data_IF_663688880515
#
_entry.id   IF_663688880515
#
_cell.length_a   1.000
_cell.length_b   1.000
_cell.length_c   1.000
_cell.angle_alpha   90.00
_cell.angle_beta   90.00
_cell.angle_gamma   90.00
#
_symmetry.space_group_name_H-M   'P 1'
#
loop_
_entity.id
_entity.type
_entity.pdbx_description
1 polymer ?
#
# COMPACT_ATOMS: atom_id res chain seq x y z
N UNK A 1 8.34 24.07 -12.41
CA UNK A 1 8.53 24.71 -11.97
C UNK A 1 8.69 24.49 -11.89
N UNK A 2 8.55 23.60 -11.80
CA UNK A 2 8.81 23.94 -11.25
C UNK A 2 7.97 23.90 -11.53
N UNK A 3 7.63 23.46 -11.94
CA UNK A 3 8.08 23.67 -12.13
C UNK A 3 7.33 23.56 -11.80
N UNK A 4 6.90 23.12 -11.68
CA UNK A 4 6.73 23.21 -11.37
C UNK A 4 6.38 22.62 -11.91
N UNK A 5 6.29 22.36 -11.57
CA UNK A 5 6.47 22.42 -11.84
C UNK A 5 5.38 22.79 -12.15
N UNK A 6 4.80 21.57 -11.79
CA UNK A 6 4.74 21.98 -11.51
C UNK A 6 3.92 21.71 -11.30
N UNK A 7 3.37 21.59 -11.20
CA UNK A 7 3.36 21.49 -11.34
C UNK A 7 3.02 21.26 -11.38
N UNK A 8 2.08 20.14 -11.60
CA UNK A 8 2.05 20.16 -10.93
C UNK A 8 1.69 20.34 -10.97
N UNK A 9 1.22 19.76 -10.50
CA UNK A 9 1.21 20.02 -10.20
C UNK A 9 1.28 19.70 -10.02
N UNK A 10 1.31 19.72 -9.85
CA UNK A 10 2.56 20.82 -10.38
C UNK A 10 2.49 20.98 -9.67
N UNK A 11 3.03 20.11 -9.69
CA UNK A 11 3.85 20.94 -9.51
C UNK A 11 4.25 21.42 -9.54
N UNK A 12 5.21 20.77 -9.52
CA UNK A 12 6.12 21.20 -9.46
C UNK A 12 6.54 21.80 -8.95
N UNK A 13 6.90 21.47 -9.04
CA UNK A 13 7.65 22.34 -9.20
C UNK A 13 8.34 22.40 -8.86
N UNK A 14 8.44 22.52 -9.23
CA UNK A 14 8.81 23.20 -8.99
C UNK A 14 9.14 23.05 -9.15
N UNK A 15 9.00 23.01 -9.05
CA UNK A 15 9.23 22.92 -9.08
C UNK A 15 9.74 23.60 -8.34
N UNK A 16 10.05 23.28 -8.19
CA UNK A 16 10.62 23.96 -7.79
C UNK A 16 10.60 23.99 -7.03
N UNK A 17 10.20 23.96 -6.47
CA UNK A 17 9.50 24.54 -6.96
C UNK A 17 9.30 24.27 -6.99
N UNK A 18 8.78 24.97 -7.00
CA UNK A 18 8.07 25.08 -7.48
C UNK A 18 8.50 23.68 -7.77
N UNK A 19 8.81 24.39 -7.54
CA UNK A 19 9.23 22.93 -7.93
C UNK A 19 9.62 21.90 -6.86
N UNK A 20 10.68 22.62 -5.91
CA UNK A 20 11.05 21.60 -4.60
C UNK A 20 9.88 21.29 -4.08
N UNK A 21 8.84 22.30 -3.94
CA UNK A 21 7.53 21.81 -3.24
C UNK A 21 7.16 20.70 -3.84
N UNK A 22 6.75 20.71 -5.05
CA UNK A 22 6.56 19.62 -6.45
C UNK A 22 6.90 18.79 -6.13
N UNK A 23 8.06 18.54 -5.80
CA UNK A 23 9.05 17.04 -5.62
C UNK A 23 8.93 16.73 -4.22
N UNK A 24 8.78 17.63 -3.30
CA UNK A 24 8.11 16.38 -2.00
C UNK A 24 7.01 16.13 -1.87
N UNK A 25 5.90 16.90 -2.80
CA UNK A 25 4.77 16.36 -2.85
C UNK A 25 4.62 14.94 -3.62
N UNK A 26 5.40 14.60 -5.04
CA UNK A 26 5.57 13.68 -5.77
C UNK A 26 6.41 12.54 -4.46
N UNK A 27 6.99 12.67 -3.99
CA UNK A 27 8.03 12.04 -2.89
C UNK A 27 6.60 11.24 -2.07
N UNK A 28 5.82 12.42 -1.68
CA UNK A 28 4.77 11.94 -0.46
C UNK A 28 3.43 11.03 -1.31
N UNK A 29 3.09 11.77 -2.66
CA UNK A 29 2.14 10.40 -3.55
C UNK A 29 2.30 9.72 -4.45
N UNK A 30 3.62 9.35 -4.49
CA UNK A 30 4.18 8.34 -5.10
C UNK A 30 3.62 6.76 -4.58
N UNK A 31 3.35 7.12 -3.63
CA UNK A 31 2.81 5.98 -2.24
C UNK A 31 1.69 6.09 -1.98
N UNK A 32 0.56 5.90 -2.71
CA UNK A 32 -0.49 5.50 -1.66
C UNK A 32 -1.01 4.23 -1.16
N UNK A 33 -0.84 3.91 0.54
CA UNK A 33 -0.75 2.58 0.61
C UNK A 33 -2.14 2.59 1.84
N UNK A 34 -2.77 1.14 1.11
CA UNK A 34 -3.54 1.04 2.14
C UNK A 34 -3.59 -0.58 2.88
N UNK A 35 -3.71 -0.13 3.96
CA UNK A 35 -3.91 -1.64 4.92
C UNK A 35 -5.36 -1.69 5.35
N UNK A 36 -6.17 -2.56 5.15
CA UNK A 36 -7.16 -3.73 4.73
C UNK A 36 -6.97 -5.18 6.09
N UNK A 37 -7.29 -4.67 7.42
CA UNK A 37 -7.07 -5.78 7.93
C UNK A 37 -8.11 -6.14 9.38
N UNK A 38 -8.33 -6.80 10.05
CA UNK A 38 -9.67 -6.79 11.06
C UNK A 38 -8.98 -6.53 12.02
N UNK A 39 -8.20 -6.77 12.55
CA UNK A 39 -7.93 -6.90 13.97
C UNK A 39 -7.40 -5.58 13.91
N UNK A 40 -7.73 -4.55 14.85
CA UNK A 40 -6.96 -3.32 15.12
C UNK A 40 -5.67 -3.44 15.55
N UNK A 41 -5.08 -4.15 16.17
CA UNK A 41 -3.49 -4.05 16.81
C UNK A 41 -2.67 -4.15 15.22
N UNK A 42 -3.24 -5.60 14.43
CA UNK A 42 -2.40 -5.98 13.12
C UNK A 42 -2.13 -4.98 12.18
N UNK A 43 -3.54 -4.00 12.03
CA UNK A 43 -3.74 -2.75 11.59
C UNK A 43 -2.52 -2.22 11.57
N UNK A 44 -2.71 -1.55 12.85
CA UNK A 44 -1.97 -0.53 13.48
C UNK A 44 -0.77 -0.81 13.11
N UNK A 45 -0.08 -2.12 13.25
CA UNK A 45 1.51 -2.61 13.33
C UNK A 45 2.09 -2.31 11.89
N UNK A 46 0.94 -3.11 11.06
CA UNK A 46 1.52 -2.61 9.58
C UNK A 46 1.48 -1.67 9.30
N UNK A 47 0.86 -0.52 9.84
CA UNK A 47 0.82 0.68 9.21
C UNK A 47 1.98 1.05 9.88
N UNK A 48 2.31 1.13 11.03
CA UNK A 48 3.85 1.62 11.96
C UNK A 48 4.87 0.89 10.71
N UNK A 49 5.11 -0.26 10.74
CA UNK A 49 6.44 -0.69 10.19
C UNK A 49 6.25 -0.11 9.12
N UNK A 50 5.39 0.18 7.78
CA UNK A 50 5.37 0.67 6.94
C UNK A 50 5.91 2.36 6.47
N UNK A 51 4.88 2.83 7.24
CA UNK A 51 5.79 4.46 7.74
C UNK A 51 6.87 4.19 8.70
N UNK A 52 7.48 3.68 8.82
CA UNK A 52 9.16 3.43 9.85
C UNK A 52 9.78 3.38 8.81
N UNK A 53 9.72 1.83 7.79
CA UNK A 53 10.46 2.00 6.41
C UNK A 53 10.68 2.81 5.60
N UNK A 54 9.26 3.93 5.57
CA UNK A 54 9.45 4.95 4.39
C UNK A 54 10.35 5.97 4.67
N UNK A 55 10.22 6.38 6.02
CA UNK A 55 10.81 7.38 6.58
C UNK A 55 12.17 7.12 6.18
N UNK A 56 12.38 6.03 6.90
CA UNK A 56 14.35 5.45 6.57
C UNK A 56 14.82 5.78 5.53
N UNK A 57 13.62 6.06 4.30
CA UNK A 57 14.38 5.90 2.89
C UNK A 57 14.24 7.08 2.67
N UNK A 58 13.76 8.26 3.45
CA UNK A 58 13.12 9.83 3.16
C UNK A 58 11.96 9.55 1.97
N UNK A 59 10.97 8.59 2.34
CA UNK A 59 9.95 9.09 1.80
C UNK A 59 8.71 9.09 2.35
N UNK A 60 7.63 10.07 2.11
CA UNK A 60 6.23 10.42 3.22
C UNK A 60 5.31 9.55 2.62
N UNK A 61 4.68 8.55 2.78
CA UNK A 61 3.79 8.23 2.02
C UNK A 61 2.15 8.70 2.50
N UNK A 62 0.75 8.51 1.57
CA UNK A 62 -0.29 8.78 2.77
C UNK A 62 -0.38 6.81 3.14
N UNK A 63 -0.63 6.81 4.38
CA UNK A 63 -0.95 5.63 4.82
C UNK A 63 -2.43 5.26 5.59
N UNK A 64 -3.48 4.54 5.16
CA UNK A 64 -4.85 5.02 5.04
C UNK A 64 -5.18 3.30 5.98
N UNK A 65 -5.86 3.36 6.98
CA UNK A 65 -5.95 2.16 7.31
C UNK A 65 -7.61 1.98 7.16
N UNK A 66 -8.02 0.31 6.95
CA UNK A 66 -9.17 0.06 6.70
C UNK A 66 -9.78 -1.13 7.36
N UNK A 67 -11.13 -0.92 8.30
CA UNK A 67 -11.35 -2.03 9.08
C UNK A 67 -12.50 -2.88 8.92
N UNK A 68 -13.10 -2.59 7.29
CA UNK A 68 -13.76 -3.29 6.44
C UNK A 68 -13.38 -2.97 4.95
N UNK A 69 -13.98 -4.18 4.40
CA UNK A 69 -14.02 -4.46 2.65
C UNK A 69 -14.58 -3.07 2.35
N UNK A 70 -15.91 -2.77 2.38
CA UNK A 70 -16.70 -1.49 1.81
C UNK A 70 -15.89 -0.63 1.86
N UNK A 71 -15.59 -0.18 3.33
CA UNK A 71 -14.79 1.20 2.91
C UNK A 71 -14.01 1.35 2.19
N UNK A 72 -12.77 0.04 2.41
CA UNK A 72 -11.49 -0.18 1.84
C UNK A 72 -12.20 0.08 0.11
N UNK A 73 -12.90 -0.56 -0.53
CA UNK A 73 -13.40 -0.51 -2.12
C UNK A 73 -13.78 0.76 -2.28
N UNK A 74 -14.64 1.27 -1.31
CA UNK A 74 -15.03 2.68 -2.11
C UNK A 74 -14.03 4.17 -2.37
N UNK A 75 -12.80 3.39 -1.57
CA UNK A 75 -11.75 4.15 -1.74
C UNK A 75 -11.00 3.82 -2.64
N UNK A 76 -10.81 2.33 -2.98
CA UNK A 76 -10.00 1.80 -4.31
C UNK A 76 -10.67 2.48 -5.41
N UNK A 77 -12.09 2.83 -5.57
CA UNK A 77 -12.76 3.35 -7.04
C UNK A 77 -12.24 4.58 -6.96
N UNK A 78 -12.57 5.38 -5.96
CA UNK A 78 -12.55 6.65 -6.03
C UNK A 78 -10.74 7.36 -6.50
N UNK A 79 -9.47 6.44 -5.64
CA UNK A 79 -8.64 6.74 -6.15
C UNK A 79 -7.82 5.66 -5.49
N UNK A 80 -7.16 5.17 -6.31
CA UNK A 80 -6.60 3.68 -6.02
C UNK A 80 -5.44 3.79 -5.53
N UNK A 81 -4.98 2.52 -4.74
CA UNK A 81 -3.61 2.69 -3.91
C UNK A 81 -2.34 2.20 -5.02
N UNK A 82 -1.43 2.69 -4.91
CA UNK A 82 -0.53 2.17 -5.61
C UNK A 82 0.32 0.93 -5.05
N UNK A 83 -0.18 0.27 -3.13
CA UNK A 83 0.29 -0.48 -2.76
C UNK A 83 -0.64 -0.48 -1.55
N UNK A 84 -1.32 -2.33 -1.60
CA UNK A 84 -2.20 -2.31 -0.70
C UNK A 84 -1.69 -3.61 0.75
N UNK A 85 -2.08 -3.73 1.60
CA UNK A 85 -1.67 -4.83 2.56
C UNK A 85 -3.15 -4.97 2.77
N UNK A 86 -3.39 -6.72 2.36
CA UNK A 86 -4.61 -7.23 2.46
C UNK A 86 -4.34 -8.18 3.81
N UNK A 87 -5.51 -8.29 5.06
CA UNK A 87 -5.04 -9.35 6.25
C UNK A 87 -6.44 -9.20 6.46
N UNK A 88 -7.01 -9.71 6.11
CA UNK A 88 -8.45 -10.91 6.37
C UNK A 88 -8.39 -11.90 6.45
N UNK A 89 -9.05 -12.93 7.44
CA UNK A 89 -8.99 -14.03 7.90
C UNK A 89 -9.97 -14.85 6.43
N UNK A 90 -9.30 -16.31 6.45
CA UNK A 90 -10.41 -17.29 5.29
C UNK A 90 -10.64 -16.65 4.08
N UNK A 91 -11.55 -17.17 3.44
CA UNK A 91 -12.20 -16.33 2.09
C UNK A 91 -12.36 -15.21 1.76
N UNK A 92 -12.51 -14.35 2.77
CA UNK A 92 -12.61 -12.90 2.87
C UNK A 92 -11.39 -12.77 2.45
N UNK A 93 -10.34 -12.82 2.86
CA UNK A 93 -9.20 -12.58 2.32
C UNK A 93 -8.97 -13.13 0.70
N UNK A 94 -9.45 -14.08 0.54
CA UNK A 94 -9.40 -14.22 -1.10
C UNK A 94 -10.17 -13.44 -2.05
N UNK A 95 -11.43 -13.31 -1.77
CA UNK A 95 -11.99 -12.54 -2.33
C UNK A 95 -11.65 -11.00 -2.63
N UNK A 96 -11.56 -10.59 -1.29
CA UNK A 96 -10.72 -9.14 -1.17
C UNK A 96 -9.28 -8.98 -2.52
N UNK A 97 -8.39 -10.06 -1.87
CA UNK A 97 -7.72 -10.16 -3.16
C UNK A 97 -7.97 -10.31 -4.47
N UNK A 98 -8.61 -11.00 -4.55
CA UNK A 98 -9.26 -10.93 -6.31
C UNK A 98 -9.77 -9.95 -6.54
N UNK A 99 -10.57 -8.83 -6.04
CA UNK A 99 -11.62 -8.11 -6.16
C UNK A 99 -10.40 -6.56 -6.51
N UNK A 100 -8.99 -6.76 -5.39
CA UNK A 100 -8.77 -5.55 -5.80
C UNK A 100 -7.75 -5.41 -7.08
N UNK A 101 -7.51 -7.22 -7.28
CA UNK A 101 -6.43 -6.84 -8.58
C UNK A 101 -7.23 -6.74 -9.44
N UNK A 102 -8.84 -7.27 -9.51
CA UNK A 102 -9.49 -6.98 -10.89
C UNK A 102 -9.47 -5.48 -11.20
N UNK A 103 -9.64 -4.61 -9.93
CA UNK A 103 -10.09 -2.94 -10.21
C UNK A 103 -8.69 -2.35 -10.06
N UNK A 104 -7.53 -2.87 -10.04
CA UNK A 104 -6.12 -2.29 -9.92
C UNK A 104 -5.10 -3.59 -10.14
N UNK A 105 -5.13 -3.66 -11.94
CA UNK A 105 -3.78 -4.45 -12.37
C UNK A 105 -2.39 -4.03 -11.34
N UNK A 106 -2.42 -2.70 -11.70
CA UNK A 106 -1.05 -2.37 -11.09
C UNK A 106 -0.55 -2.14 -9.67
N UNK A 107 -1.57 -2.50 -9.21
CA UNK A 107 -1.44 -2.25 -7.57
C UNK A 107 -0.75 -3.45 -7.05
N UNK A 108 0.07 -2.95 -6.00
CA UNK A 108 1.57 -3.81 -5.62
C UNK A 108 0.81 -4.45 -4.44
N UNK A 109 0.92 -5.79 -3.87
CA UNK A 109 0.05 -6.41 -3.15
C UNK A 109 0.65 -7.07 -2.02
N UNK A 110 0.58 -7.17 -0.74
CA UNK A 110 0.87 -7.83 0.15
C UNK A 110 -0.51 -8.95 0.70
N UNK A 111 -0.32 -10.00 0.85
CA UNK A 111 -1.57 -10.56 1.29
C UNK A 111 -1.20 -11.48 2.61
N UNK A 112 -1.56 -11.14 3.18
CA UNK A 112 -1.51 -12.07 4.89
C UNK A 112 -3.07 -13.06 5.43
N UNK A 113 -2.88 -13.88 5.47
CA UNK A 113 -3.96 -14.96 5.18
C UNK A 113 -3.70 -16.04 6.79
N UNK A 114 -4.49 -16.19 7.40
CA UNK A 114 -4.36 -17.60 8.60
C UNK A 114 -4.74 -19.28 7.82
N UNK A 115 -4.69 -18.87 6.00
CA UNK A 115 -5.09 -20.06 5.26
C UNK A 115 -3.82 -19.98 3.99
N UNK A 116 -3.36 -21.13 3.87
CA UNK A 116 -2.35 -21.10 2.26
C UNK A 116 -2.93 -20.67 1.62
N UNK A 117 -3.19 -19.60 0.40
CA UNK A 117 -3.88 -19.39 -0.57
C UNK A 117 -2.21 -19.05 -1.52
N UNK A 118 -0.98 -19.29 -1.16
CA UNK A 118 -0.13 -19.43 -1.63
C UNK A 118 -0.09 -19.25 -3.76
N UNK A 119 -0.96 -20.75 -3.96
CA UNK A 119 -1.06 -20.55 -5.35
C UNK A 119 -2.40 -19.33 -6.01
N UNK A 120 -3.15 -19.20 -4.76
CA UNK A 120 -3.82 -17.92 -5.55
C UNK A 120 -2.99 -17.19 -5.44
N UNK A 121 -2.19 -16.70 -4.52
CA UNK A 121 -1.33 -15.58 -4.44
C UNK A 121 -0.71 -15.40 -5.62
N UNK A 122 0.41 -16.10 -6.05
CA UNK A 122 1.04 -16.37 -7.18
C UNK A 122 0.28 -15.69 -8.46
N UNK A 123 -1.13 -16.75 -8.69
CA UNK A 123 -1.75 -16.04 -9.94
C UNK A 123 -2.24 -14.54 -10.09
N UNK A 124 -2.77 -14.47 -8.42
CA UNK A 124 -3.29 -13.06 -8.57
C UNK A 124 -1.82 -12.07 -8.35
N UNK A 125 -0.40 -12.29 -8.47
CA UNK A 125 0.76 -11.89 -8.84
C UNK A 125 0.55 -10.67 -7.74
N UNK A 126 0.26 -11.56 -6.39
CA UNK A 126 1.02 -11.08 -5.05
C UNK A 126 2.08 -10.67 -4.90
N UNK A 127 2.71 -9.35 -4.71
CA UNK A 127 4.66 -9.31 -4.41
C UNK A 127 4.72 -10.44 -3.21
N UNK A 128 3.72 -10.53 -2.29
CA UNK A 128 4.58 -11.21 -1.33
C UNK A 128 3.20 -11.61 -0.27
N UNK A 129 3.20 -13.36 -0.37
CA UNK A 129 1.80 -14.05 0.66
C UNK A 129 2.41 -14.20 1.78
N UNK A 130 1.97 -13.94 2.90
CA UNK A 130 2.50 -14.29 4.02
C UNK A 130 1.50 -15.20 4.87
N UNK A 131 1.90 -16.35 6.19
CA UNK A 131 0.91 -17.08 6.14
C UNK A 131 1.01 -16.28 7.93
N UNK A 132 -0.55 -16.16 8.25
CA UNK A 132 -0.46 -16.14 9.88
C UNK A 132 0.55 -17.32 10.70
N UNK A 133 0.71 -16.79 11.79
CA UNK A 133 0.88 -15.31 12.31
C UNK A 133 2.36 -14.47 11.98
N UNK A 134 2.23 -13.25 11.53
CA UNK A 134 2.83 -12.68 10.64
C UNK A 134 3.89 -11.99 11.58
N UNK A 135 5.34 -12.59 11.16
CA UNK A 135 6.27 -11.99 12.29
C UNK A 135 6.60 -10.28 11.97
N UNK A 136 7.02 -10.18 12.54
CA UNK A 136 7.61 -8.56 11.91
C UNK A 136 8.85 -8.89 11.01
N UNK A 137 9.52 -9.43 11.09
CA UNK A 137 10.83 -9.60 10.43
C UNK A 137 10.27 -10.27 8.95
N UNK A 138 9.31 -10.86 8.71
CA UNK A 138 8.62 -11.57 8.06
C UNK A 138 7.82 -10.07 6.69
N UNK A 139 7.17 -9.47 7.82
CA UNK A 139 6.66 -8.54 7.39
C UNK A 139 7.54 -7.49 6.46
N UNK A 140 8.65 -7.26 7.28
CA UNK A 140 9.59 -6.42 6.80
C UNK A 140 10.49 -6.63 5.90
N UNK A 141 11.23 -7.80 5.37
CA UNK A 141 11.01 -8.45 4.35
C UNK A 141 10.10 -8.22 2.94
N UNK A 142 9.18 -8.38 3.35
CA UNK A 142 7.75 -8.10 2.25
C UNK A 142 8.15 -7.03 1.66
N UNK A 143 8.47 -5.87 2.60
CA UNK A 143 7.87 -4.49 2.38
C UNK A 143 8.96 -3.92 1.93
N UNK A 144 10.67 -4.37 2.43
CA UNK A 144 11.85 -4.15 1.27
C UNK A 144 11.52 -4.39 0.15
N UNK A 145 10.71 -5.65 0.19
CA UNK A 145 11.01 -5.81 -1.57
C UNK A 145 9.85 -4.91 -2.52
N UNK A 146 8.74 -4.51 -1.39
CA UNK A 146 8.22 -3.82 -2.20
C UNK A 146 8.01 -1.63 -2.35
N UNK A 147 9.20 -1.56 -1.55
CA UNK A 147 9.43 0.01 -1.39
C UNK A 147 11.06 -0.18 -1.42
N UNK A 148 10.87 -0.18 -3.19
CA UNK A 148 12.25 0.07 -3.80
C UNK A 148 12.68 1.57 -4.49
#
# INVERSE_FOLDING_TARGET
>A
MLRRLKKPNGLFILSVGKMSNRMKEEGRSMYRIAVLAEQEADRQRYAEQITRLCEAKGLFPQVVQYDNQERFFEAVQKDAPTNAVIALCGVAGLNAAEHLRSLCPACRMIWCSDLDFSLHAFRLRADYFLLEPVSEEAFWRGLNAWIE
#
